data_IF_857523661640
#
_entry.id   IF_857523661640
#
_cell.length_a   1.000
_cell.length_b   1.000
_cell.length_c   1.000
_cell.angle_alpha   90.00
_cell.angle_beta   90.00
_cell.angle_gamma   90.00
#
_symmetry.space_group_name_H-M   'P 1'
#
loop_
_entity.id
_entity.type
_entity.pdbx_description
1 polymer ?
#
# COMPACT_ATOMS: atom_id res chain seq x y z
N UNK A 1 11.79 -2.97 -24.35
CA UNK A 1 11.68 -2.87 -23.57
C UNK A 1 11.31 -2.47 -23.41
N UNK A 2 11.43 -2.25 -23.72
CA UNK A 2 11.48 -2.39 -22.61
C UNK A 2 11.04 -2.40 -22.15
N UNK A 3 11.12 -2.23 -21.79
CA UNK A 3 11.09 -2.22 -21.01
C UNK A 3 10.50 -1.87 -20.51
N UNK A 4 11.01 -1.59 -20.37
CA UNK A 4 10.40 -1.38 -20.02
C UNK A 4 9.68 -1.68 -19.05
N UNK A 5 9.36 -2.42 -19.60
CA UNK A 5 9.13 -3.05 -18.66
C UNK A 5 8.81 -3.51 -17.47
N UNK A 6 9.36 -2.94 -17.57
CA UNK A 6 10.17 -3.79 -16.46
C UNK A 6 9.68 -2.78 -15.21
N UNK A 7 8.77 -2.14 -15.36
CA UNK A 7 8.08 -1.21 -14.06
C UNK A 7 6.56 -2.07 -13.90
N UNK A 8 7.14 -3.12 -13.23
CA UNK A 8 5.68 -3.93 -12.94
C UNK A 8 4.98 -3.27 -11.88
N UNK A 9 3.54 -2.92 -12.19
CA UNK A 9 2.60 -2.15 -11.49
C UNK A 9 2.36 -2.59 -10.35
N UNK A 10 2.26 -4.06 -10.00
CA UNK A 10 2.15 -4.91 -9.04
C UNK A 10 2.93 -5.02 -7.76
N UNK A 11 4.34 -4.75 -8.21
CA UNK A 11 5.89 -4.21 -7.47
C UNK A 11 5.10 -3.00 -7.00
N UNK A 12 5.55 -2.11 -7.81
CA UNK A 12 4.62 -0.95 -7.05
C UNK A 12 3.90 -0.64 -6.23
N UNK A 13 2.98 -0.95 -6.64
CA UNK A 13 1.52 -0.98 -5.64
C UNK A 13 2.16 -2.28 -4.26
N UNK A 14 2.80 -3.43 -4.24
CA UNK A 14 2.74 -3.69 -3.43
C UNK A 14 3.80 -2.95 -2.37
N UNK A 15 4.93 -1.97 -2.43
CA UNK A 15 5.45 -1.59 -2.06
C UNK A 15 4.85 -0.74 -1.39
N UNK A 16 3.82 -0.07 -2.18
CA UNK A 16 3.30 1.12 -1.01
C UNK A 16 2.17 1.12 -0.06
N UNK A 17 2.21 -0.31 -0.71
CA UNK A 17 1.23 -1.23 0.73
C UNK A 17 1.56 -1.50 1.67
N UNK A 18 3.28 -2.15 1.30
CA UNK A 18 4.41 -2.26 2.73
C UNK A 18 3.78 -1.21 3.39
N UNK A 19 4.49 0.34 2.83
CA UNK A 19 4.54 1.14 3.68
C UNK A 19 3.73 2.27 4.33
N UNK A 20 2.26 1.68 3.75
CA UNK A 20 1.33 2.29 3.94
C UNK A 20 1.14 1.33 5.30
N UNK A 21 1.25 -0.18 5.92
CA UNK A 21 1.01 -0.40 6.57
C UNK A 21 2.04 -0.26 8.06
N UNK A 22 3.16 0.18 7.04
CA UNK A 22 4.28 0.03 7.93
C UNK A 22 4.00 1.81 9.17
N UNK A 23 3.38 2.76 7.95
CA UNK A 23 3.29 3.98 8.60
C UNK A 23 1.96 3.55 9.50
N UNK A 24 0.81 3.27 8.78
CA UNK A 24 -0.10 2.63 10.34
C UNK A 24 -0.26 2.32 11.61
N UNK A 25 1.32 0.96 11.22
CA UNK A 25 1.65 0.98 12.77
C UNK A 25 2.11 1.83 13.74
N UNK A 26 3.26 2.80 13.05
CA UNK A 26 3.78 3.65 13.44
C UNK A 26 2.50 4.89 14.36
N UNK A 27 1.65 5.17 13.81
CA UNK A 27 0.19 6.11 13.82
C UNK A 27 -0.18 4.81 15.40
N UNK A 28 -0.42 3.72 15.14
CA UNK A 28 -1.02 3.20 16.05
C UNK A 28 -0.06 3.16 17.58
N UNK A 29 0.99 3.33 17.36
CA UNK A 29 1.86 3.40 18.23
C UNK A 29 1.54 4.55 19.35
N UNK A 30 1.35 5.53 18.16
CA UNK A 30 1.68 6.97 18.83
C UNK A 30 -0.01 7.26 19.35
N UNK A 31 -0.54 6.29 18.99
CA UNK A 31 -1.98 6.78 19.61
C UNK A 31 -2.39 7.54 18.98
N UNK A 32 -2.18 7.93 17.69
CA UNK A 32 -3.29 8.50 16.55
C UNK A 32 -4.39 7.57 15.89
N UNK A 33 -5.52 7.11 16.49
CA UNK A 33 -6.00 6.62 15.92
C UNK A 33 -6.86 7.11 14.47
N UNK A 34 -6.88 8.22 14.55
CA UNK A 34 -7.31 9.02 13.25
C UNK A 34 -6.68 8.43 12.16
N UNK A 35 -5.46 9.04 12.22
CA UNK A 35 -4.28 8.79 11.62
C UNK A 35 -4.29 7.01 11.18
N UNK A 36 -4.29 6.05 12.09
CA UNK A 36 -4.34 5.03 11.76
C UNK A 36 -4.92 4.23 10.86
N UNK A 37 -6.32 5.16 11.09
CA UNK A 37 -7.87 4.43 10.62
C UNK A 37 -7.40 5.03 8.99
N UNK A 38 -7.40 6.30 8.74
CA UNK A 38 -7.09 7.02 7.47
C UNK A 38 -6.32 6.00 6.66
N UNK A 39 -4.54 5.51 7.27
CA UNK A 39 -3.76 5.28 6.69
C UNK A 39 -4.15 3.69 6.36
N UNK A 40 -5.08 3.10 7.31
CA UNK A 40 -5.27 1.71 6.63
C UNK A 40 -6.44 1.37 5.98
N UNK A 41 -7.27 2.26 6.25
CA UNK A 41 -7.89 2.21 4.81
C UNK A 41 -7.17 2.81 2.91
N UNK A 42 -6.21 3.95 3.04
CA UNK A 42 -5.77 3.74 1.94
C UNK A 42 -4.81 2.34 1.69
N UNK A 43 -4.24 1.71 2.95
CA UNK A 43 -3.88 0.22 2.66
C UNK A 43 -4.62 -0.43 1.74
N UNK A 44 -5.86 -0.90 2.36
CA UNK A 44 -6.95 -1.37 1.48
C UNK A 44 -6.87 -1.47 0.42
N UNK A 45 -7.06 -0.02 -0.21
CA UNK A 45 -7.35 0.29 -1.64
C UNK A 45 -6.04 0.01 -2.36
N UNK A 46 -4.86 -0.09 -2.16
CA UNK A 46 -3.83 -0.55 -2.55
C UNK A 46 -3.84 -1.81 -2.83
N UNK A 47 -4.46 -2.68 -1.74
CA UNK A 47 -4.25 -4.36 -1.62
C UNK A 47 -5.15 -4.91 -3.06
N UNK A 48 -6.65 -3.77 -2.87
CA UNK A 48 -8.06 -4.39 -3.89
C UNK A 48 -7.17 -3.84 -5.28
N UNK A 49 -6.45 -2.81 -5.47
CA UNK A 49 -5.80 -2.77 -6.82
C UNK A 49 -4.52 -4.04 -7.12
N UNK A 50 -3.93 -4.40 -6.29
CA UNK A 50 -3.13 -5.33 -6.21
C UNK A 50 -3.74 -6.33 -6.49
N UNK A 51 -4.86 -6.84 -6.06
CA UNK A 51 -5.46 -8.46 -6.57
C UNK A 51 -6.06 -8.01 -7.97
N UNK A 52 -6.59 -6.74 -7.92
CA UNK A 52 -6.97 -6.68 -9.20
C UNK A 52 -5.97 -6.92 -10.63
N UNK A 53 -4.57 -6.62 -10.39
CA UNK A 53 -3.47 -6.63 -11.07
C UNK A 53 -3.82 -8.31 -11.11
N UNK A 54 -3.82 -8.90 -10.55
CA UNK A 54 -3.38 -10.29 -10.17
C UNK A 54 -4.35 -11.08 -11.17
N UNK A 55 -5.58 -11.04 -11.15
CA UNK A 55 -6.09 -11.35 -12.47
C UNK A 55 -6.05 -11.25 -13.71
#
# INVERSE_FOLDING_TARGET
>A
MFGLFKKDPAKKLQKQYEKLLFDAMQLQRKGDIMGYSMTTQEAEKVREQIEALKE
#
